data_IF_435217074286
#
_entry.id   IF_435217074286
#
_cell.length_a   1.000
_cell.length_b   1.000
_cell.length_c   1.000
_cell.angle_alpha   90.00
_cell.angle_beta   90.00
_cell.angle_gamma   90.00
#
_symmetry.space_group_name_H-M   'P 1'
#
loop_
_entity.id
_entity.type
_entity.pdbx_description
1 polymer ?
#
# COMPACT_ATOMS: atom_id res chain seq x y z
N UNK A 1 -5.01 33.66 0.18
CA UNK A 1 -4.74 32.37 1.19
C UNK A 1 -6.41 32.36 1.54
N UNK A 2 -7.19 30.81 1.36
CA UNK A 2 -8.00 30.87 1.69
C UNK A 2 -8.91 30.16 2.65
N UNK A 3 -9.50 30.44 3.66
CA UNK A 3 -9.91 29.35 5.48
C UNK A 3 -10.06 27.90 4.89
N UNK A 4 -9.67 27.53 3.46
CA UNK A 4 -10.34 26.18 3.66
C UNK A 4 -8.77 25.69 3.37
N UNK A 5 -7.84 25.99 2.79
CA UNK A 5 -6.29 25.14 3.35
C UNK A 5 -6.00 25.20 4.97
N UNK A 6 -6.69 26.40 5.52
CA UNK A 6 -5.93 26.10 7.05
C UNK A 6 -6.74 24.40 7.87
N UNK A 7 -7.75 24.49 7.45
CA UNK A 7 -8.51 23.07 7.99
C UNK A 7 -8.13 21.93 7.61
N UNK A 8 -6.81 21.60 6.36
CA UNK A 8 -6.24 20.40 6.06
C UNK A 8 -4.65 20.02 6.52
N UNK A 9 -4.86 20.54 7.71
CA UNK A 9 -3.16 20.87 8.51
C UNK A 9 -1.88 20.91 7.25
N UNK A 10 -1.86 21.67 6.28
CA UNK A 10 -0.90 22.17 5.51
C UNK A 10 -0.19 23.55 5.58
N UNK A 11 0.04 23.25 7.19
CA UNK A 11 1.36 24.02 7.80
C UNK A 11 2.27 24.31 7.25
N UNK A 12 2.93 23.74 6.41
CA UNK A 12 4.04 23.37 6.35
C UNK A 12 4.15 22.50 4.96
N UNK A 13 3.62 21.77 4.21
CA UNK A 13 3.82 21.14 3.06
C UNK A 13 4.93 21.75 2.56
N UNK A 14 6.41 21.92 2.12
CA UNK A 14 7.46 22.35 0.94
C UNK A 14 6.92 21.66 -0.40
N UNK A 15 6.65 23.15 -1.11
CA UNK A 15 6.91 22.68 -2.66
C UNK A 15 7.50 21.31 -3.26
N UNK A 16 8.87 20.80 -2.64
CA UNK A 16 9.46 19.34 -2.62
C UNK A 16 8.91 18.56 -2.09
N UNK A 17 7.93 18.52 -0.65
CA UNK A 17 7.66 17.86 -0.78
C UNK A 17 6.04 17.20 -1.06
N UNK A 18 5.28 17.86 -1.45
CA UNK A 18 4.23 17.78 -2.44
C UNK A 18 4.56 16.75 -3.97
N UNK A 19 5.86 17.35 -4.59
CA UNK A 19 6.60 16.95 -5.53
C UNK A 19 6.74 15.37 -5.78
N UNK A 20 7.33 15.23 -4.51
CA UNK A 20 7.98 14.04 -3.83
C UNK A 20 6.80 12.88 -3.97
N UNK A 21 5.68 13.16 -3.19
CA UNK A 21 4.84 12.73 -2.35
C UNK A 21 3.90 12.00 -3.81
N UNK A 22 3.53 13.02 -4.95
CA UNK A 22 3.10 12.67 -6.01
C UNK A 22 4.11 11.86 -7.20
N UNK A 23 5.27 12.40 -6.83
CA UNK A 23 5.84 11.04 -7.82
C UNK A 23 5.71 9.40 -7.26
N UNK A 24 6.04 9.53 -5.64
CA UNK A 24 5.17 7.92 -5.24
C UNK A 24 3.73 7.73 -5.58
N UNK A 25 3.20 8.54 -5.27
CA UNK A 25 1.65 8.31 -5.48
C UNK A 25 1.30 7.53 -6.98
N UNK A 26 2.12 8.35 -8.01
CA UNK A 26 2.56 7.79 -9.42
C UNK A 26 2.69 6.61 -9.57
N UNK A 27 3.90 6.67 -8.98
CA UNK A 27 4.47 4.79 -9.16
C UNK A 27 3.25 3.73 -8.28
N UNK A 28 2.96 4.10 -7.42
CA UNK A 28 1.78 3.16 -6.41
C UNK A 28 0.84 3.09 -7.49
N UNK A 29 -0.03 3.47 -8.45
CA UNK A 29 -0.60 3.99 -9.32
C UNK A 29 -0.66 2.91 -10.45
N UNK A 30 0.31 3.43 -10.51
CA UNK A 30 1.57 2.44 -11.96
C UNK A 30 1.85 0.89 -11.65
N UNK A 31 1.74 0.69 -10.30
CA UNK A 31 2.19 -0.65 -9.88
C UNK A 31 0.97 -1.25 -9.91
N UNK A 32 0.37 -0.35 -9.66
CA UNK A 32 -1.10 -1.04 -9.17
C UNK A 32 -2.13 -1.34 -10.36
N UNK A 33 -1.62 -0.70 -11.62
CA UNK A 33 -2.65 -1.37 -12.41
C UNK A 33 -1.99 -2.27 -13.43
N UNK A 34 -0.55 -1.83 -13.22
CA UNK A 34 0.56 -3.17 -13.59
C UNK A 34 -0.12 -4.58 -12.51
N UNK A 35 -0.49 -4.84 -12.15
CA UNK A 35 -0.69 -5.98 -10.87
C UNK A 35 -1.94 -6.52 -11.50
N UNK A 36 -2.78 -4.88 -11.60
CA UNK A 36 -4.40 -5.39 -12.13
C UNK A 36 -4.08 -6.11 -13.75
N UNK A 37 -3.30 -5.15 -13.93
CA UNK A 37 -3.29 -5.70 -15.89
C UNK A 37 -3.01 -7.21 -15.92
N UNK A 38 -1.67 -7.39 -15.38
CA UNK A 38 -1.32 -8.72 -15.21
C UNK A 38 -2.23 -9.99 -14.65
N UNK A 39 -3.51 -9.94 -13.42
CA UNK A 39 -4.10 -10.72 -13.02
C UNK A 39 -5.57 -10.30 -13.55
N UNK A 40 -5.94 -9.70 -14.75
CA UNK A 40 -6.53 -9.25 -15.66
C UNK A 40 -6.53 -10.43 -16.86
N UNK A 41 -4.97 -10.16 -17.62
CA UNK A 41 -4.71 -11.08 -18.56
C UNK A 41 -4.32 -12.55 -17.81
N UNK A 42 -3.98 -13.03 -17.35
CA UNK A 42 -4.80 -14.27 -16.52
C UNK A 42 -5.81 -14.80 -16.46
N UNK A 43 -6.72 -13.86 -15.68
CA UNK A 43 -8.11 -14.50 -15.64
C UNK A 43 -9.29 -14.78 -16.72
N UNK A 44 -8.37 -13.70 -17.72
CA UNK A 44 -9.45 -13.61 -19.35
C UNK A 44 -8.28 -14.64 -20.10
N UNK A 45 -7.20 -15.51 -19.42
CA UNK A 45 -6.21 -16.66 -20.85
C UNK A 45 -5.84 -15.68 -22.22
N UNK A 46 -5.54 -14.02 -21.69
CA UNK A 46 -4.71 -13.69 -22.48
C UNK A 46 -3.75 -13.50 -23.12
N UNK A 47 -2.77 -14.56 -21.55
CA UNK A 47 -1.18 -14.61 -22.21
C UNK A 47 -1.34 -16.23 -21.70
N UNK A 48 -0.64 -17.29 -22.63
CA UNK A 48 -0.05 -18.44 -22.42
C UNK A 48 0.52 -18.77 -21.12
N UNK A 49 -0.18 -19.75 -20.33
CA UNK A 49 0.55 -20.00 -19.00
C UNK A 49 1.83 -21.12 -18.92
N UNK A 50 2.61 -20.67 -19.85
CA UNK A 50 4.32 -20.96 -19.83
C UNK A 50 4.76 -20.84 -18.52
N UNK A 51 6.02 -21.33 -18.03
CA UNK A 51 6.80 -20.78 -16.80
C UNK A 51 7.50 -19.17 -17.54
N UNK A 52 8.01 -19.04 -18.77
CA UNK A 52 8.73 -17.86 -19.16
C UNK A 52 7.77 -17.16 -19.23
N UNK A 53 6.65 -17.06 -19.27
CA UNK A 53 5.49 -16.25 -19.22
C UNK A 53 4.98 -15.29 -17.55
N UNK A 54 4.59 -16.80 -16.92
CA UNK A 54 4.67 -16.30 -15.09
C UNK A 54 5.45 -16.14 -14.84
N UNK A 55 7.07 -16.18 -14.75
CA UNK A 55 7.85 -15.86 -14.32
C UNK A 55 8.46 -14.26 -14.51
N UNK A 56 7.81 -13.63 -15.99
CA UNK A 56 8.10 -12.55 -16.28
C UNK A 56 7.36 -11.51 -15.83
N UNK A 57 5.87 -11.97 -15.71
CA UNK A 57 4.58 -11.17 -14.73
C UNK A 57 5.46 -10.82 -13.55
N UNK A 58 5.64 -11.83 -12.63
CA UNK A 58 6.33 -11.98 -11.57
C UNK A 58 7.48 -10.94 -11.21
N UNK A 59 8.25 -11.44 -11.95
CA UNK A 59 9.69 -10.58 -11.97
C UNK A 59 9.44 -8.73 -12.20
N UNK A 60 8.18 -8.59 -13.08
CA UNK A 60 8.06 -7.28 -13.58
C UNK A 60 7.31 -6.47 -12.67
N UNK A 61 6.38 -7.42 -11.90
CA UNK A 61 5.23 -6.95 -10.82
C UNK A 61 5.78 -6.53 -9.05
N UNK A 62 6.70 -7.87 -8.98
CA UNK A 62 7.72 -7.51 -7.62
C UNK A 62 8.55 -6.35 -7.79
N UNK A 63 9.49 -6.66 -8.82
CA UNK A 63 10.91 -6.16 -9.53
C UNK A 63 10.26 -3.92 -9.33
N UNK A 64 8.70 -4.15 -10.05
CA UNK A 64 7.96 -2.91 -9.63
C UNK A 64 7.61 -2.01 -8.48
N UNK A 65 7.23 -3.05 -7.59
CA UNK A 65 6.98 -2.87 -6.41
C UNK A 65 7.99 -2.50 -5.60
N UNK A 66 9.27 -3.10 -5.80
CA UNK A 66 10.83 -3.06 -4.94
C UNK A 66 10.72 -1.62 -5.75
N UNK A 67 11.15 -1.20 -6.60
CA UNK A 67 11.17 0.00 -6.89
C UNK A 67 10.30 1.22 -6.21
N UNK A 68 9.02 1.22 -6.30
CA UNK A 68 7.89 1.79 -5.72
C UNK A 68 8.06 2.08 -4.14
N UNK A 69 8.63 0.76 -3.61
CA UNK A 69 9.23 0.92 -1.91
C UNK A 69 10.22 1.55 -1.54
N UNK A 70 11.34 1.24 -2.74
CA UNK A 70 12.70 2.32 -2.41
C UNK A 70 12.08 4.11 -2.81
N UNK A 71 11.40 4.16 -3.73
CA UNK A 71 10.86 5.70 -3.59
C UNK A 71 10.31 6.30 -2.47
N UNK A 72 9.35 5.17 -1.86
CA UNK A 72 8.52 5.70 -0.69
C UNK A 72 9.15 5.94 0.52
N UNK A 73 10.52 4.81 0.79
CA UNK A 73 11.41 5.20 1.84
C UNK A 73 12.07 6.38 1.60
N UNK A 74 12.56 6.84 0.70
CA UNK A 74 12.99 7.89 -0.16
C UNK A 74 12.22 9.20 0.47
N UNK A 75 11.14 8.92 -0.04
CA UNK A 75 10.07 10.14 0.96
C UNK A 75 9.83 10.07 1.68
N UNK A 76 9.83 8.73 2.70
CA UNK A 76 9.73 9.03 4.34
C UNK A 76 10.82 9.89 4.73
N UNK A 77 11.71 9.53 4.32
CA UNK A 77 13.64 10.05 4.82
C UNK A 77 13.36 11.49 4.71
N UNK A 78 12.62 12.48 3.42
CA UNK A 78 12.82 13.50 2.89
C UNK A 78 11.58 14.29 4.28
N UNK A 79 10.21 13.31 4.29
CA UNK A 79 9.15 14.28 4.98
C UNK A 79 9.78 14.74 6.65
N UNK A 80 8.96 15.81 6.91
CA UNK A 80 9.09 16.40 7.96
C UNK A 80 8.67 15.21 9.09
N UNK A 81 9.40 15.69 10.14
CA UNK A 81 9.13 14.58 11.09
C UNK A 81 8.08 14.57 11.75
N UNK A 82 6.37 14.95 11.70
CA UNK A 82 5.34 15.39 12.08
C UNK A 82 4.27 14.29 11.27
N UNK A 83 4.57 14.20 9.89
CA UNK A 83 4.33 13.21 8.35
C UNK A 83 4.87 12.11 8.59
N UNK A 84 6.27 12.09 8.80
CA UNK A 84 6.69 10.82 8.76
C UNK A 84 6.59 9.64 10.17
N UNK A 85 6.04 10.65 11.26
CA UNK A 85 5.49 9.63 12.20
C UNK A 85 4.01 9.07 12.01
N UNK A 86 3.17 10.09 11.36
CA UNK A 86 2.03 9.52 11.08
C UNK A 86 1.65 8.89 10.49
N UNK A 87 3.00 8.68 9.18
CA UNK A 87 2.84 7.67 8.08
C UNK A 87 3.32 6.38 9.13
N UNK A 88 4.59 6.27 9.52
CA UNK A 88 4.64 4.99 10.64
C UNK A 88 3.93 4.61 11.58
N UNK A 89 3.12 5.56 12.17
CA UNK A 89 1.84 4.85 12.96
C UNK A 89 1.04 4.36 12.21
N UNK A 90 0.92 4.65 11.30
CA UNK A 90 -0.35 4.15 10.32
C UNK A 90 0.37 2.26 9.61
N UNK A 91 1.43 2.43 9.33
CA UNK A 91 2.35 1.36 9.25
C UNK A 91 2.27 0.25 9.68
N UNK A 92 2.08 0.89 11.40
CA UNK A 92 2.36 0.00 12.44
C UNK A 92 1.38 -0.67 12.75
N UNK A 93 0.06 0.19 12.36
CA UNK A 93 -1.22 -0.18 12.76
C UNK A 93 -1.49 -1.38 11.70
N UNK A 94 -1.25 -1.10 10.25
CA UNK A 94 -1.47 -2.00 9.35
C UNK A 94 -0.90 -3.10 9.31
N UNK A 95 0.27 -3.12 9.36
CA UNK A 95 1.53 -4.41 9.72
C UNK A 95 0.89 -5.48 10.61
N UNK A 96 0.53 -4.55 11.73
CA UNK A 96 0.42 -5.23 13.37
C UNK A 96 -0.68 -6.39 12.89
N UNK A 97 -2.30 -5.60 12.35
CA UNK A 97 -3.58 -6.29 11.82
C UNK A 97 -3.00 -7.05 11.29
N UNK A 98 -2.10 -7.07 9.98
CA UNK A 98 -1.67 -7.91 8.96
C UNK A 98 -1.57 -9.27 9.46
N UNK A 99 0.11 -9.30 10.59
CA UNK A 99 0.25 -10.41 11.51
C UNK A 99 -0.53 -11.17 11.74
N UNK A 100 -1.44 -9.95 12.66
CA UNK A 100 -2.40 -10.94 13.75
C UNK A 100 -3.36 -11.99 12.79
N UNK A 101 -3.81 -11.05 12.11
CA UNK A 101 -4.61 -11.67 11.11
C UNK A 101 -4.15 -12.94 10.22
N UNK A 102 -3.08 -12.50 9.73
CA UNK A 102 -2.45 -13.58 9.09
C UNK A 102 -1.93 -14.88 9.93
N UNK A 103 -1.61 -15.19 11.02
CA UNK A 103 -1.28 -16.14 12.33
C UNK A 103 -3.33 -16.67 12.81
N UNK A 104 -3.79 -15.86 12.53
CA UNK A 104 -5.11 -16.20 13.23
C UNK A 104 -6.04 -17.15 11.57
N UNK A 105 -5.62 -17.05 10.51
CA UNK A 105 -6.20 -17.22 9.44
C UNK A 105 -5.25 -19.06 9.10
N UNK A 106 -4.02 -18.88 9.68
CA UNK A 106 -3.78 -19.77 9.40
C UNK A 106 -3.56 -20.88 10.46
N UNK A 107 -4.28 -20.78 12.06
CA UNK A 107 -5.21 -21.28 12.69
C UNK A 107 -6.61 -21.79 12.33
N UNK A 108 -7.14 -21.08 11.60
CA UNK A 108 -8.54 -21.42 10.96
C UNK A 108 -8.36 -22.57 9.88
N UNK A 109 -7.30 -22.79 9.00
CA UNK A 109 -6.64 -23.57 8.04
C UNK A 109 -6.39 -24.92 8.62
N UNK A 110 -5.58 -24.86 9.62
CA UNK A 110 -5.27 -26.00 10.24
C UNK A 110 -6.32 -26.49 10.72
N UNK A 111 -7.48 -26.18 11.76
CA UNK A 111 -8.47 -26.49 11.92
C UNK A 111 -9.89 -27.46 10.54
N UNK A 112 -9.30 -27.16 9.64
CA UNK A 112 -10.12 -27.68 8.54
C UNK A 112 -11.31 -26.90 7.82
N UNK A 113 -11.30 -25.33 8.49
CA UNK A 113 -12.31 -24.52 7.94
C UNK A 113 -11.40 -24.11 6.35
N UNK A 114 -12.60 -24.30 5.09
CA UNK A 114 -12.23 -23.66 4.44
C UNK A 114 -11.93 -22.31 3.89
N UNK A 115 -10.08 -22.02 3.79
CA UNK A 115 -10.10 -20.42 3.66
C UNK A 115 -9.33 -20.45 2.12
N UNK A 116 -10.54 -19.97 1.23
CA UNK A 116 -10.36 -19.12 -0.23
C UNK A 116 -9.02 -18.34 -0.42
N UNK A 117 -8.54 -18.88 -2.00
CA UNK A 117 -7.63 -18.15 -2.43
C UNK A 117 -8.13 -16.54 -1.79
N UNK A 118 -9.14 -15.75 -1.98
CA UNK A 118 -10.01 -14.79 -1.93
C UNK A 118 -9.13 -13.75 -0.66
N UNK A 119 -9.04 -15.15 0.14
CA UNK A 119 -8.69 -14.51 1.90
C UNK A 119 -7.76 -13.59 1.95
N UNK A 120 -6.54 -13.82 1.31
CA UNK A 120 -5.66 -12.89 1.39
C UNK A 120 -5.76 -11.77 0.94
N UNK A 121 -6.60 -11.45 -0.81
CA UNK A 121 -6.98 -10.53 -1.10
C UNK A 121 -7.71 -9.87 0.24
N UNK A 122 -8.61 -10.34 0.82
CA UNK A 122 -9.20 -9.57 1.55
C UNK A 122 -8.58 -8.97 2.84
N UNK A 123 -7.66 -9.71 3.38
CA UNK A 123 -6.58 -9.00 4.39
C UNK A 123 -5.73 -8.19 4.16
N UNK A 124 -5.30 -8.01 2.11
CA UNK A 124 -4.66 -6.72 2.04
C UNK A 124 -5.84 -5.39 2.10
N UNK A 125 -6.71 -5.65 1.89
CA UNK A 125 -7.86 -4.78 1.64
C UNK A 125 -7.88 -4.19 3.61
N UNK A 126 -8.25 -4.95 4.14
CA UNK A 126 -8.33 -5.12 5.22
C UNK A 126 -7.37 -3.87 5.82
N UNK A 127 -5.69 -4.46 5.47
CA UNK A 127 -4.74 -3.43 6.30
C UNK A 127 -4.39 -2.28 5.53
N UNK A 128 -5.12 -2.18 4.23
CA UNK A 128 -5.31 -0.48 3.55
C UNK A 128 -6.11 0.10 4.16
N UNK A 129 -7.49 -0.55 4.54
CA UNK A 129 -8.02 0.51 5.44
C UNK A 129 -7.65 0.91 6.69
N UNK A 130 -7.16 0.07 7.67
CA UNK A 130 -6.20 -0.16 8.60
C UNK A 130 -5.08 0.81 8.51
N UNK A 131 -4.39 0.78 7.68
CA UNK A 131 -3.40 1.99 7.07
C UNK A 131 -4.18 3.43 7.17
N UNK A 132 -5.13 3.64 6.23
CA UNK A 132 -5.76 5.10 6.02
C UNK A 132 -6.30 5.86 7.54
N UNK A 133 -7.11 4.35 8.39
CA UNK A 133 -7.61 5.20 9.44
C UNK A 133 -6.73 5.62 10.40
N UNK A 134 -5.57 4.75 10.66
CA UNK A 134 -4.23 5.49 11.42
C UNK A 134 -3.79 6.64 10.89
N UNK A 135 -3.29 6.59 9.53
CA UNK A 135 -3.64 8.37 8.87
C UNK A 135 -4.43 9.08 9.17
N UNK A 136 -5.25 8.62 9.27
CA UNK A 136 -6.52 9.94 9.40
C UNK A 136 -7.06 10.26 10.73
N UNK A 137 -6.30 8.88 11.44
CA UNK A 137 -6.15 9.59 13.18
C UNK A 137 -4.95 10.45 13.50
N UNK A 138 -4.39 10.14 12.78
CA UNK A 138 -3.10 10.97 13.19
C UNK A 138 -3.04 12.26 12.69
N UNK A 139 -3.43 12.59 11.48
CA UNK A 139 -3.79 14.17 11.09
C UNK A 139 -4.88 14.79 11.98
N UNK A 140 -5.62 13.92 12.26
CA UNK A 140 -6.59 14.63 14.00
C UNK A 140 -6.21 14.94 14.82
N UNK A 141 -5.15 14.04 15.64
CA UNK A 141 -4.26 14.12 16.42
C UNK A 141 -3.10 15.69 16.67
N UNK A 142 -2.71 15.76 15.36
CA UNK A 142 -1.76 16.75 15.49
C UNK A 142 -1.81 17.93 14.40
N UNK A 143 -3.54 18.08 13.83
CA UNK A 143 -3.66 19.03 13.51
C UNK A 143 -4.07 19.65 14.83
#
# INVERSE_FOLDING_TARGET
MTKASQWLGMHCSTARDRRNQWRVNRLLLTWMLVWLGANLANTRGLLPSSPLVTGAELLLTTGLGLWMMRAYWHYLSQADELLRKIELEGLALALGTGLIATLGLQLLVATGLPADADLLTYLFTLMILVYGAGVMLGHRRYA
#
